data_IF_881788304606
#
_entry.id   IF_881788304606
#
_cell.length_a   1.000
_cell.length_b   1.000
_cell.length_c   1.000
_cell.angle_alpha   90.00
_cell.angle_beta   90.00
_cell.angle_gamma   90.00
#
_symmetry.space_group_name_H-M   'P 1'
#
loop_
_entity.id
_entity.type
_entity.pdbx_description
1 polymer ?
#
# COMPACT_ATOMS: atom_id res chain seq x y z
N UNK A 1 -5.47 -5.28 -14.49
CA UNK A 1 -3.80 -5.81 -15.15
C UNK A 1 -2.86 -4.65 -15.12
N UNK A 2 -3.62 -3.30 -13.55
CA UNK A 2 -2.83 -2.56 -13.61
C UNK A 2 -2.15 -2.45 -12.29
N UNK A 3 -2.77 -3.33 -11.20
CA UNK A 3 -2.19 -3.65 -9.84
C UNK A 3 -0.75 -4.58 -10.25
N UNK A 4 -0.78 -5.06 -10.46
CA UNK A 4 0.48 -6.20 -11.10
C UNK A 4 1.78 -5.43 -10.81
N UNK A 5 2.12 -3.82 -11.06
CA UNK A 5 3.16 -3.24 -11.21
C UNK A 5 3.36 -2.88 -9.56
N UNK A 6 2.71 -2.17 -8.93
CA UNK A 6 2.84 -1.48 -7.34
C UNK A 6 4.34 -1.79 -6.93
N UNK A 7 4.95 -2.75 -6.98
CA UNK A 7 6.15 -2.65 -6.77
C UNK A 7 7.41 -2.05 -7.28
N UNK A 8 7.06 -1.21 -8.88
CA UNK A 8 7.79 -0.55 -9.14
C UNK A 8 8.02 1.04 -8.65
N UNK A 9 6.87 1.63 -7.71
CA UNK A 9 6.48 2.57 -7.01
C UNK A 9 7.84 2.81 -5.46
N UNK A 10 8.54 4.03 -6.54
CA UNK A 10 9.40 4.65 -5.30
C UNK A 10 8.77 5.37 -3.87
N UNK A 11 9.70 5.38 -2.94
CA UNK A 11 9.31 6.41 -2.03
C UNK A 11 9.15 7.80 -2.96
N UNK A 12 9.07 8.64 -1.95
CA UNK A 12 7.88 8.62 -1.16
C UNK A 12 6.75 8.15 -1.64
N UNK A 13 6.47 7.94 -2.60
CA UNK A 13 5.26 7.40 -3.46
C UNK A 13 4.25 6.41 -2.85
N UNK A 14 5.12 5.13 -2.47
CA UNK A 14 4.85 4.44 -2.43
C UNK A 14 3.82 3.66 -0.80
N UNK A 15 4.93 4.97 0.01
CA UNK A 15 4.24 5.35 1.54
C UNK A 15 3.30 5.84 1.43
N UNK A 16 2.88 7.03 0.24
CA UNK A 16 1.69 7.56 0.11
C UNK A 16 0.19 6.47 -0.22
N UNK A 17 0.76 5.88 -1.09
CA UNK A 17 0.17 5.06 -1.44
C UNK A 17 -0.60 3.71 -0.51
N UNK A 18 -0.32 3.65 0.37
CA UNK A 18 -0.14 2.65 1.50
C UNK A 18 -0.63 3.18 2.46
N UNK A 19 -0.85 4.80 2.69
CA UNK A 19 -1.10 5.52 3.76
C UNK A 19 -2.99 5.69 3.02
N UNK A 20 -3.21 6.07 1.59
CA UNK A 20 -4.29 6.41 1.17
C UNK A 20 -4.99 4.88 1.23
N UNK A 21 -4.58 3.64 0.62
CA UNK A 21 -5.50 2.03 1.28
C UNK A 21 -5.77 2.26 2.38
N UNK A 22 -4.69 2.64 3.45
CA UNK A 22 -5.04 2.35 4.84
C UNK A 22 -6.33 3.25 4.93
N UNK A 23 -6.53 4.71 4.45
CA UNK A 23 -7.49 5.81 5.07
C UNK A 23 -8.65 5.04 4.15
N UNK A 24 -8.39 4.49 3.19
CA UNK A 24 -9.99 4.22 2.28
C UNK A 24 -10.50 3.00 3.71
N UNK A 25 -9.95 2.21 4.09
CA UNK A 25 -10.26 0.97 4.80
C UNK A 25 -10.41 1.60 6.27
N UNK A 26 -9.98 2.73 6.47
CA UNK A 26 -10.38 3.64 8.27
C UNK A 26 -9.54 2.58 9.00
N UNK A 27 -8.51 2.16 8.39
CA UNK A 27 -7.43 1.29 9.31
C UNK A 27 -6.82 1.76 9.96
N UNK A 28 -6.34 2.07 11.42
CA UNK A 28 -5.01 2.65 12.38
C UNK A 28 -3.55 1.30 11.90
N UNK A 29 -2.21 2.29 11.63
CA UNK A 29 -1.35 1.59 11.39
C UNK A 29 -0.73 -0.14 11.76
N UNK A 30 -1.31 0.02 13.48
CA UNK A 30 -1.20 -1.23 13.94
C UNK A 30 -2.19 -2.10 13.44
N UNK A 31 -3.58 -1.94 13.13
CA UNK A 31 -4.66 -2.98 12.40
C UNK A 31 -4.18 -3.15 11.21
N UNK A 32 -3.58 -2.14 9.74
CA UNK A 32 -3.07 -2.37 8.73
C UNK A 32 -1.96 -3.07 8.81
N UNK A 33 -0.85 -3.20 10.01
CA UNK A 33 -0.04 -4.08 10.46
C UNK A 33 -0.29 -5.47 10.36
N UNK A 34 -1.55 -5.54 11.34
CA UNK A 34 -1.69 -7.01 11.81
C UNK A 34 -2.38 -7.87 10.37
N UNK A 35 -3.11 -7.10 9.78
CA UNK A 35 -3.53 -7.41 8.75
C UNK A 35 -2.00 -7.84 7.66
N UNK A 36 -1.06 -6.94 7.15
CA UNK A 36 -0.16 -7.54 6.43
C UNK A 36 0.60 -8.62 7.72
N UNK A 37 0.24 -9.39 8.65
CA UNK A 37 1.68 -10.36 9.60
C UNK A 37 2.62 -9.22 9.95
N UNK A 38 2.82 -8.11 10.00
CA UNK A 38 4.04 -7.63 10.18
C UNK A 38 4.13 -6.44 11.48
N UNK A 39 4.64 -5.94 11.49
CA UNK A 39 4.96 -4.85 12.81
C UNK A 39 4.73 -3.18 12.52
N UNK A 40 3.85 -2.43 13.00
CA UNK A 40 3.33 -1.15 12.91
C UNK A 40 4.56 -0.46 12.42
N UNK A 41 5.68 -0.48 13.23
CA UNK A 41 6.96 0.05 12.92
C UNK A 41 7.13 0.29 11.49
N UNK A 42 7.07 -1.46 11.04
CA UNK A 42 7.35 -1.22 9.50
C UNK A 42 6.42 -0.31 8.93
N UNK A 43 5.04 -0.57 9.09
CA UNK A 43 4.33 0.26 8.17
C UNK A 43 4.30 1.88 8.61
N UNK A 44 4.71 2.47 9.47
CA UNK A 44 5.19 3.68 9.81
C UNK A 44 6.40 4.06 8.97
N UNK A 45 7.38 3.63 9.24
CA UNK A 45 8.71 3.92 8.07
C UNK A 45 8.09 3.76 7.21
N UNK A 46 7.60 2.77 5.74
CA UNK A 46 6.63 2.89 4.91
C UNK A 46 6.26 4.38 4.74
N UNK A 47 5.20 5.04 5.35
CA UNK A 47 4.16 5.94 5.78
C UNK A 47 5.00 7.18 5.41
N UNK A 48 5.96 7.17 6.22
CA UNK A 48 7.03 8.41 6.28
C UNK A 48 8.49 8.32 5.05
N UNK A 49 8.41 7.29 4.60
CA UNK A 49 9.16 7.36 3.16
C UNK A 49 10.24 6.42 3.64
N UNK A 50 11.11 6.24 4.96
CA UNK A 50 12.09 5.65 5.35
C UNK A 50 12.53 4.23 4.78
N UNK A 51 11.54 3.15 4.32
CA UNK A 51 11.82 2.09 3.87
C UNK A 51 10.22 1.33 3.06
N UNK A 52 11.06 0.69 2.03
CA UNK A 52 10.11 0.23 0.85
C UNK A 52 9.05 -1.20 1.63
N UNK A 53 7.91 -1.50 1.20
CA UNK A 53 7.57 -2.72 1.52
C UNK A 53 8.36 -3.67 0.64
N UNK A 54 8.25 -5.19 1.18
CA UNK A 54 8.68 -6.14 0.57
C UNK A 54 8.27 -6.39 -0.53
N UNK A 55 8.40 -7.58 -1.47
CA UNK A 55 7.30 -8.11 -2.64
C UNK A 55 5.91 -9.18 -1.79
N UNK A 56 6.36 -9.45 -0.85
CA UNK A 56 5.37 -10.15 -0.19
C UNK A 56 4.13 -9.22 0.43
N UNK A 57 4.64 -8.31 1.23
CA UNK A 57 3.87 -6.91 1.54
C UNK A 57 3.17 -6.65 0.66
N UNK A 58 3.23 -6.32 -0.30
CA UNK A 58 2.85 -5.36 -2.05
C UNK A 58 2.29 -6.82 -2.13
N UNK A 59 2.12 -7.95 -2.29
CA UNK A 59 0.70 -8.88 -3.05
C UNK A 59 -0.11 -8.78 -2.12
N UNK A 60 0.00 -8.26 -0.93
CA UNK A 60 -1.17 -8.58 0.05
C UNK A 60 -1.78 -7.46 -0.34
N UNK A 61 -0.97 -6.10 -0.30
CA UNK A 61 -1.63 -4.76 -0.91
C UNK A 61 -2.38 -4.82 -1.85
N UNK A 62 -1.76 -5.17 -2.80
CA UNK A 62 -2.47 -5.75 -4.64
C UNK A 62 -3.90 -6.39 -4.12
N UNK A 63 -3.97 -7.35 -3.69
CA UNK A 63 -4.92 -7.76 -3.22
C UNK A 63 -5.95 -7.30 -2.71
N UNK A 64 -5.87 -6.35 -1.71
CA UNK A 64 -6.69 -5.51 -1.21
C UNK A 64 -7.06 -4.48 -1.75
N UNK A 65 -6.44 -3.96 -2.69
CA UNK A 65 -6.66 -3.39 -3.98
C UNK A 65 -7.42 -3.79 -4.95
N UNK A 66 -7.65 -5.39 -5.25
CA UNK A 66 -7.99 -5.64 -5.98
C UNK A 66 -9.25 -5.89 -5.72
N UNK A 67 -10.01 -6.28 -4.28
CA UNK A 67 -11.12 -6.05 -3.39
C UNK A 67 -12.08 -5.26 -3.29
N UNK A 68 -11.11 -4.10 -3.20
CA UNK A 68 -11.76 -2.63 -4.02
C UNK A 68 -12.63 -2.69 -5.03
N UNK A 69 -11.98 -2.97 -5.75
CA UNK A 69 -12.74 -2.74 -7.55
C UNK A 69 -12.43 -1.81 -8.31
N UNK A 70 -12.92 -0.48 -8.66
CA UNK A 70 -12.80 0.53 -9.52
C UNK A 70 -12.29 1.68 -8.07
N UNK A 71 -12.54 1.60 -7.34
CA UNK A 71 -11.85 2.40 -6.44
C UNK A 71 -9.97 1.94 -6.23
N UNK A 72 -9.95 0.82 -6.29
CA UNK A 72 -8.28 0.03 -6.38
C UNK A 72 -7.75 0.61 -6.77
N UNK A 73 -8.56 0.17 -8.48
CA UNK A 73 -7.99 0.25 -9.67
C UNK A 73 -7.32 2.03 -9.66
N UNK A 74 -8.41 2.79 -9.29
CA UNK A 74 -8.12 4.68 -9.61
C UNK A 74 -6.82 5.15 -8.46
N UNK A 75 -6.81 4.20 -7.58
CA UNK A 75 -5.40 4.28 -6.43
C UNK A 75 -4.32 3.84 -6.95
N UNK A 76 -4.53 2.97 -7.38
CA UNK A 76 -3.15 2.42 -8.20
C UNK A 76 -2.44 2.80 -9.43
N UNK A 77 -3.24 3.29 -10.48
CA UNK A 77 -3.22 4.32 -11.33
C UNK A 77 -2.77 5.74 -10.92
N UNK A 78 -3.44 6.56 -9.91
CA UNK A 78 -2.75 7.63 -9.67
C UNK A 78 -1.08 7.52 -9.22
N UNK A 79 -1.07 6.76 -8.16
CA UNK A 79 0.53 6.34 -8.13
C UNK A 79 1.77 5.63 -9.02
N UNK A 80 1.14 4.87 -9.66
CA UNK A 80 2.06 4.44 -11.21
C UNK A 80 2.28 5.45 -12.04
N UNK A 81 1.59 6.54 -12.57
CA UNK A 81 1.66 7.58 -13.08
C UNK A 81 2.42 8.68 -12.58
N UNK A 82 3.12 8.37 -11.55
CA UNK A 82 4.37 9.22 -10.81
C UNK A 82 5.61 8.83 -10.85
#
# INVERSE_FOLDING_TARGET
MTIKKLLLIKQPEVGKLIREVRGITGLIQEQFAGFLGITYSTVNRWEKGYAKPSSLAMQKIEGMLEEMGELGQKVSVKYLSN
#
